data_IF_534462907716
#
_entry.id   IF_534462907716
#
_cell.length_a   1.000
_cell.length_b   1.000
_cell.length_c   1.000
_cell.angle_alpha   90.00
_cell.angle_beta   90.00
_cell.angle_gamma   90.00
#
_symmetry.space_group_name_H-M   'P 1'
#
loop_
_entity.id
_entity.type
_entity.pdbx_description
1 polymer ?
#
# COMPACT_ATOMS: atom_id res chain seq x y z
N UNK A 1 -0.56 -6.72 14.18
CA UNK A 1 0.38 -5.87 13.61
C UNK A 1 0.30 -6.73 11.92
N UNK A 2 -0.25 -6.33 11.49
CA UNK A 2 -0.06 -6.57 9.71
C UNK A 2 0.93 -6.26 9.13
N UNK A 3 1.17 -6.89 8.30
CA UNK A 3 2.45 -6.71 7.50
C UNK A 3 1.80 -6.92 6.16
N UNK A 4 2.42 -5.31 5.51
CA UNK A 4 1.58 -5.01 4.22
C UNK A 4 2.84 -5.35 3.19
N UNK A 5 2.56 -6.14 2.26
CA UNK A 5 3.41 -5.43 0.73
C UNK A 5 2.81 -4.73 -0.32
N UNK A 6 3.76 -3.56 -0.52
CA UNK A 6 3.52 -3.02 -1.45
C UNK A 6 3.81 -3.21 -2.91
N UNK A 7 2.47 -3.09 -4.03
CA UNK A 7 3.60 -3.30 -4.99
C UNK A 7 2.88 -2.13 -5.93
N UNK A 8 3.72 -1.72 -7.19
CA UNK A 8 3.47 -0.84 -7.96
C UNK A 8 3.70 0.48 -7.91
N UNK A 9 4.70 1.17 -8.14
CA UNK A 9 4.94 2.53 -7.47
C UNK A 9 4.67 3.43 -8.93
N UNK A 10 4.05 3.62 -9.79
CA UNK A 10 3.53 4.32 -10.63
C UNK A 10 2.63 5.30 -10.29
N UNK A 11 1.86 4.95 -9.43
CA UNK A 11 1.08 5.88 -8.31
C UNK A 11 1.93 6.63 -7.91
N UNK A 12 1.58 7.98 -7.14
CA UNK A 12 1.79 8.64 -5.72
C UNK A 12 1.43 7.70 -4.21
N UNK A 13 0.28 7.21 -4.44
CA UNK A 13 -0.29 5.96 -3.37
C UNK A 13 0.71 5.20 -2.86
N UNK A 14 1.49 4.53 -3.42
CA UNK A 14 2.74 3.80 -2.92
C UNK A 14 3.52 4.47 -1.39
N UNK A 15 4.02 5.49 -1.82
CA UNK A 15 4.73 6.84 -1.33
C UNK A 15 3.36 6.69 0.38
N UNK A 16 2.45 7.57 -0.25
CA UNK A 16 1.36 7.83 0.71
C UNK A 16 0.77 7.31 1.47
N UNK A 17 0.41 5.81 0.87
CA UNK A 17 -0.63 4.87 2.14
C UNK A 17 1.13 4.30 2.96
N UNK A 18 2.29 4.08 2.60
CA UNK A 18 3.26 3.83 2.79
C UNK A 18 3.63 4.95 4.19
N UNK A 19 3.52 6.67 4.12
CA UNK A 19 3.51 6.88 5.19
C UNK A 19 2.35 7.03 6.11
N UNK A 20 1.18 6.90 6.00
CA UNK A 20 0.25 6.70 6.66
C UNK A 20 -0.01 5.18 7.37
N UNK A 21 0.81 4.05 7.15
CA UNK A 21 0.78 2.93 7.51
C UNK A 21 2.30 2.30 8.40
N UNK A 22 3.49 3.50 8.10
CA UNK A 22 4.64 3.58 8.69
C UNK A 22 5.01 4.53 9.56
N UNK A 23 3.67 5.91 9.64
CA UNK A 23 3.97 6.95 10.48
C UNK A 23 5.18 7.49 10.81
N UNK A 24 5.71 7.74 8.78
CA UNK A 24 6.45 8.53 9.03
C UNK A 24 6.03 9.87 7.66
N UNK A 25 7.01 10.60 7.73
CA UNK A 25 6.53 12.01 7.06
C UNK A 25 5.19 12.47 6.99
N UNK A 26 4.61 12.21 7.93
CA UNK A 26 3.28 12.48 7.88
C UNK A 26 2.76 12.87 9.18
N UNK A 27 1.62 13.90 9.94
CA UNK A 27 0.83 14.33 10.33
C UNK A 27 0.14 12.83 11.18
N UNK A 28 0.12 13.03 12.86
CA UNK A 28 -0.09 11.70 13.15
C UNK A 28 -1.79 11.72 13.12
N UNK A 29 -2.26 13.02 12.90
CA UNK A 29 -3.87 12.77 12.79
C UNK A 29 -4.07 11.50 11.21
N UNK A 30 -3.55 11.34 10.40
CA UNK A 30 -3.61 10.40 9.41
C UNK A 30 -2.90 9.00 9.25
N UNK A 31 -2.22 8.91 10.60
CA UNK A 31 -1.83 7.73 10.92
C UNK A 31 -2.98 6.14 10.63
N UNK A 32 -2.70 5.33 10.19
CA UNK A 32 -3.51 3.86 10.29
C UNK A 32 -2.33 3.49 11.27
N UNK A 33 -3.42 2.65 12.54
CA UNK A 33 -2.89 1.96 13.30
C UNK A 33 -2.96 0.16 12.92
N UNK A 34 -2.31 -0.32 13.47
CA UNK A 34 -2.24 -1.70 13.60
C UNK A 34 -2.06 -2.57 12.36
N UNK A 35 -1.11 -1.78 11.03
CA UNK A 35 -0.62 -2.28 9.96
C UNK A 35 0.61 -1.52 10.15
N UNK A 36 1.29 -2.33 8.84
CA UNK A 36 2.93 -1.41 8.31
C UNK A 36 3.52 -2.15 6.95
N UNK A 37 3.98 -1.34 6.07
CA UNK A 37 4.39 -1.69 4.90
C UNK A 37 5.78 -1.99 5.33
N UNK A 38 6.15 -3.25 4.99
CA UNK A 38 7.33 -3.75 5.21
C UNK A 38 8.37 -4.01 3.73
N UNK A 39 7.49 -4.48 3.02
CA UNK A 39 8.19 -5.04 1.58
C UNK A 39 7.31 -4.05 0.28
N UNK A 40 8.18 -3.70 -0.72
CA UNK A 40 7.78 -3.24 -1.79
C UNK A 40 8.69 -4.18 -3.24
N UNK A 41 7.46 -3.64 -4.01
CA UNK A 41 7.58 -4.30 -5.71
C UNK A 41 7.60 -3.03 -6.52
N UNK A 42 8.29 -2.51 -7.16
CA UNK A 42 8.20 -1.41 -7.93
C UNK A 42 6.86 -1.80 -8.95
N UNK A 43 6.53 -2.89 -9.32
CA UNK A 43 5.76 -3.13 -10.38
C UNK A 43 6.38 -3.45 -12.01
N UNK A 44 5.74 -3.95 -12.67
CA UNK A 44 5.89 -3.88 -14.40
C UNK A 44 6.30 -2.26 -14.85
N UNK A 45 7.10 -2.58 -15.58
CA UNK A 45 7.21 -1.05 -16.65
C UNK A 45 5.95 -0.18 -16.47
N UNK A 46 5.93 0.85 -16.54
CA UNK A 46 4.71 1.36 -16.87
C UNK A 46 4.99 2.98 -17.55
N UNK A 47 3.52 3.25 -18.66
CA UNK A 47 3.81 4.20 -18.85
C UNK A 47 3.47 5.00 -18.35
N UNK A 48 2.67 5.39 -17.36
CA UNK A 48 1.61 6.40 -16.50
C UNK A 48 3.04 7.08 -15.72
N UNK A 49 4.15 6.26 -15.53
CA UNK A 49 5.11 7.27 -14.60
C UNK A 49 6.65 6.96 -15.14
N UNK A 50 7.31 8.08 -15.39
CA UNK A 50 9.00 7.95 -15.89
C UNK A 50 9.67 7.71 -15.06
N UNK A 51 10.48 6.27 -15.58
CA UNK A 51 11.89 6.26 -14.80
C UNK A 51 12.43 6.86 -13.38
N UNK A 52 12.87 7.55 -13.81
CA UNK A 52 13.15 8.95 -12.35
C UNK A 52 12.08 9.11 -11.06
N UNK A 53 10.63 9.41 -11.94
CA UNK A 53 9.74 9.25 -10.87
C UNK A 53 9.83 7.83 -10.18
N UNK A 54 9.79 6.73 -10.74
CA UNK A 54 10.11 5.46 -10.05
C UNK A 54 11.21 5.13 -9.03
N UNK A 55 12.22 5.54 -9.59
CA UNK A 55 13.27 5.81 -8.96
C UNK A 55 13.77 6.48 -7.60
N UNK A 56 13.04 7.58 -7.65
CA UNK A 56 12.42 8.61 -6.79
C UNK A 56 11.92 7.70 -5.94
N UNK A 57 10.50 7.08 -6.04
CA UNK A 57 9.69 6.38 -5.14
C UNK A 57 10.17 5.47 -4.36
N UNK A 58 11.25 4.70 -4.99
CA UNK A 58 12.11 3.69 -4.69
C UNK A 58 12.93 4.19 -3.50
N UNK A 59 13.71 5.01 -3.36
CA UNK A 59 14.55 5.57 -2.66
C UNK A 59 13.70 5.93 -1.43
N UNK A 60 12.68 7.07 -1.44
CA UNK A 60 11.69 6.87 -0.55
C UNK A 60 11.10 6.14 0.21
N UNK A 61 10.81 4.80 -0.20
CA UNK A 61 10.08 3.46 0.25
C UNK A 61 10.90 3.37 1.02
N UNK A 62 12.86 3.03 0.77
CA UNK A 62 13.58 2.56 1.42
C UNK A 62 13.73 3.39 2.78
N UNK A 63 14.04 4.46 2.12
CA UNK A 63 13.95 5.38 3.26
C UNK A 63 13.08 5.43 5.16
N UNK A 64 11.91 4.80 4.46
CA UNK A 64 10.48 4.88 4.86
C UNK A 64 10.51 3.05 5.70
N UNK A 65 12.22 2.64 5.07
CA UNK A 65 11.90 1.08 6.10
C UNK A 65 11.27 0.16 5.39
N UNK A 66 11.00 0.46 3.99
CA UNK A 66 10.09 -0.71 3.24
C UNK A 66 11.40 -1.45 2.65
N UNK A 67 11.39 -2.92 2.73
CA UNK A 67 12.39 -3.53 2.13
C UNK A 67 12.00 -3.59 0.30
N UNK A 68 12.84 -3.01 -0.32
CA UNK A 68 12.44 -3.26 -1.77
C UNK A 68 12.77 -4.98 -2.71
N UNK A 69 12.19 -5.53 -2.95
CA UNK A 69 12.12 -7.18 -3.62
C UNK A 69 12.10 -6.97 -5.12
N UNK A 70 12.54 -7.48 -5.99
CA UNK A 70 12.76 -8.06 -7.40
C UNK A 70 11.72 -8.43 -7.87
N UNK A 71 10.84 -9.45 -7.08
CA UNK A 71 9.81 -9.81 -7.18
C UNK A 71 8.62 -9.54 -6.74
N UNK A 72 7.19 -9.66 -6.95
CA UNK A 72 6.46 -10.03 -6.06
C UNK A 72 5.82 -10.56 -5.12
N UNK A 73 6.29 -12.11 -5.57
CA UNK A 73 6.27 -13.51 -5.10
C UNK A 73 7.58 -13.64 -3.62
N UNK A 74 8.49 -12.94 -4.25
CA UNK A 74 9.13 -13.44 -2.48
C UNK A 74 8.38 -12.43 -1.21
N UNK A 75 7.45 -11.46 -1.59
CA UNK A 75 6.82 -11.07 -0.04
C UNK A 75 5.54 -12.35 0.08
N UNK A 76 5.59 -13.33 -0.97
CA UNK A 76 4.71 -14.51 -0.21
C UNK A 76 4.79 -15.39 1.02
N UNK A 77 4.05 -15.03 2.03
CA UNK A 77 5.09 -15.77 3.12
C UNK A 77 5.25 -14.88 3.95
N UNK A 78 6.18 -13.44 3.75
CA UNK A 78 6.48 -12.82 4.35
C UNK A 78 5.53 -11.56 4.61
N UNK A 79 4.00 -11.68 4.40
CA UNK A 79 3.56 -10.29 4.31
C UNK A 79 1.81 -11.17 4.70
N UNK A 80 1.15 -10.44 5.33
CA UNK A 80 -0.67 -10.54 5.83
C UNK A 80 -1.31 -10.70 4.53
N UNK A 81 -0.85 -8.98 4.02
CA UNK A 81 -1.60 -8.59 3.01
C UNK A 81 -1.14 -7.83 2.08
N UNK A 82 -1.55 -7.19 0.79
CA UNK A 82 -0.96 -6.71 -0.29
C UNK A 82 -2.09 -5.69 -0.52
N UNK A 83 -0.95 -4.64 -1.13
CA UNK A 83 -1.49 -3.30 -1.98
C UNK A 83 -1.73 -3.36 -3.27
N UNK A 84 -2.21 -3.23 -4.19
CA UNK A 84 -1.46 -2.79 -5.68
C UNK A 84 -1.88 -1.74 -5.85
N UNK A 85 -1.31 -1.16 -6.16
CA UNK A 85 -1.04 0.79 -6.39
C UNK A 85 -0.36 0.68 -7.88
N UNK A 86 -0.56 -0.44 -8.88
CA UNK A 86 0.15 0.09 -10.09
C UNK A 86 -1.30 0.83 -11.21
N UNK A 87 -1.08 1.61 -11.62
CA UNK A 87 -2.04 2.15 -12.42
C UNK A 87 -2.27 1.77 -13.38
N UNK A 88 -1.99 0.55 -14.03
CA UNK A 88 -2.58 0.02 -15.76
C UNK A 88 -3.40 -1.21 -14.30
N UNK A 89 -4.41 -1.19 -14.30
CA UNK A 89 -5.55 -2.14 -13.47
C UNK A 89 -5.77 -3.42 -14.27
N UNK A 90 -5.32 -3.68 -15.51
CA UNK A 90 -5.43 -4.65 -16.18
C UNK A 90 -4.55 -5.94 -15.75
N UNK A 91 -3.50 -5.53 -15.09
CA UNK A 91 -2.80 -6.22 -14.58
C UNK A 91 -2.88 -6.71 -13.03
N UNK A 92 -4.07 -6.10 -12.68
CA UNK A 92 -4.36 -6.20 -11.09
C UNK A 92 -4.27 -8.08 -10.85
N UNK A 93 -5.36 -9.16 -11.69
CA UNK A 93 -5.67 -9.99 -11.14
C UNK A 93 -4.70 -10.82 -10.95
N UNK A 94 -3.64 -10.19 -12.83
CA UNK A 94 -2.25 -11.09 -12.98
C UNK A 94 -1.66 -11.27 -11.31
N UNK A 95 -1.25 -10.27 -10.84
CA UNK A 95 -0.28 -9.42 -9.96
C UNK A 95 -1.08 -10.60 -8.31
N UNK A 96 -2.22 -10.42 -8.22
CA UNK A 96 -2.82 -10.48 -7.06
C UNK A 96 -3.19 -12.43 -7.16
N UNK A 97 -3.72 -13.26 -7.92
CA UNK A 97 -3.57 -14.50 -7.98
C UNK A 97 -2.38 -15.18 -7.56
N UNK A 98 -1.43 -15.03 -7.74
CA UNK A 98 -0.03 -15.90 -6.61
C UNK A 98 -0.54 -15.91 -4.91
N UNK A 99 -0.95 -14.38 -5.16
CA UNK A 99 -1.64 -14.45 -3.54
C UNK A 99 -2.70 -14.88 -2.85
N UNK A 100 -3.57 -14.66 -4.16
CA UNK A 100 -4.88 -15.34 -3.49
C UNK A 100 -4.72 -16.89 -3.21
N UNK A 101 -4.25 -17.38 -4.03
CA UNK A 101 -3.43 -18.63 -4.00
C UNK A 101 -2.59 -19.30 -2.78
N UNK A 102 -2.18 -18.50 -2.16
CA UNK A 102 -1.54 -18.83 -0.94
C UNK A 102 -2.06 -18.16 0.40
N UNK A 103 -3.83 -17.63 0.08
CA UNK A 103 -4.78 -17.20 1.07
C UNK A 103 -4.21 -15.45 1.81
N UNK A 104 -3.11 -15.16 0.78
CA UNK A 104 -2.92 -13.79 1.13
C UNK A 104 -3.99 -12.64 0.70
N UNK A 105 -4.38 -12.05 1.11
CA UNK A 105 -5.84 -11.55 0.71
C UNK A 105 -4.96 -10.05 -0.63
N UNK A 106 -5.15 -10.12 -1.07
CA UNK A 106 -5.21 -8.45 -2.22
C UNK A 106 -6.39 -8.37 -1.66
N UNK A 107 -5.54 -6.42 -0.69
CA UNK A 107 -6.36 -5.68 -0.23
C UNK A 107 -6.83 -4.22 -1.06
N UNK A 108 -7.70 -4.43 -2.47
CA UNK A 108 -8.21 -3.10 -3.21
C UNK A 108 -9.54 -2.72 -2.03
N UNK A 109 -9.58 -3.05 -1.30
CA UNK A 109 -10.71 -2.57 -0.03
C UNK A 109 -10.01 -1.97 1.16
N UNK A 110 -8.73 -2.20 1.32
CA UNK A 110 -7.63 -1.41 1.96
C UNK A 110 -7.90 -0.27 1.04
N UNK A 111 -7.57 0.02 0.34
CA UNK A 111 -7.19 1.25 -0.37
C UNK A 111 -8.33 2.51 -1.20
N UNK A 112 -9.56 1.23 -1.31
CA UNK A 112 -10.63 2.33 -1.37
C UNK A 112 -11.09 2.60 0.33
N UNK A 113 -10.94 2.69 1.20
CA UNK A 113 -11.32 2.67 2.06
C UNK A 113 -10.58 3.81 2.97
N UNK A 114 -8.30 3.53 1.95
CA UNK A 114 -7.82 4.37 2.71
C UNK A 114 -8.13 5.95 1.97
N UNK A 115 -8.93 5.99 0.80
CA UNK A 115 -9.17 7.00 -0.19
C UNK A 115 -10.31 7.51 0.35
N UNK A 116 -11.66 7.28 0.79
CA UNK A 116 -12.80 7.21 1.47
C UNK A 116 -12.25 7.79 2.81
N UNK A 117 -11.71 7.03 3.22
CA UNK A 117 -11.13 8.24 4.91
C UNK A 117 -10.58 9.30 4.51
N UNK A 118 -9.79 9.40 3.62
CA UNK A 118 -8.81 10.32 3.41
C UNK A 118 -9.93 11.82 2.76
N UNK A 119 -10.80 11.51 2.08
CA UNK A 119 -11.64 12.20 1.51
C UNK A 119 -12.52 12.75 2.98
N UNK A 120 -13.38 11.29 3.29
CA UNK A 120 -14.40 11.81 4.64
C UNK A 120 -13.52 12.99 5.82
N UNK A 121 -12.09 12.68 5.99
CA UNK A 121 -11.47 13.47 7.04
C UNK A 121 -11.31 14.78 6.53
N UNK A 122 -11.41 14.82 5.06
CA UNK A 122 -10.70 16.58 4.31
C UNK A 122 -12.73 16.97 4.79
N UNK A 123 -13.51 16.38 4.84
CA UNK A 123 -15.02 16.98 5.49
C UNK A 123 -15.56 16.72 6.33
N UNK A 124 -14.79 15.96 7.34
CA UNK A 124 -15.37 16.11 8.90
C UNK A 124 -14.25 15.95 9.54
N UNK A 125 -14.03 17.24 10.57
CA UNK A 125 -13.17 17.41 11.29
C UNK A 125 -14.09 16.81 12.46
N UNK A 126 -13.07 15.32 12.31
CA UNK A 126 -12.92 14.52 13.88
C UNK A 126 -11.71 13.31 14.13
N UNK A 127 -11.69 14.08 15.43
CA UNK A 127 -10.07 13.33 15.99
C UNK A 127 -10.30 11.78 16.13
N UNK A 128 -11.05 10.62 15.81
CA UNK A 128 -11.31 9.39 16.33
C UNK A 128 -9.93 8.17 15.17
N UNK A 129 -9.36 8.01 16.21
CA UNK A 129 -7.63 7.09 15.59
C UNK A 129 -8.21 5.73 14.55
N UNK A 130 -7.80 5.42 13.77
CA UNK A 130 -8.30 4.70 12.61
C UNK A 130 -7.36 3.52 12.84
N UNK A 131 -8.07 2.01 12.88
CA UNK A 131 -7.69 1.19 13.01
C UNK A 131 -7.64 0.06 11.64
N UNK A 132 -7.50 -0.76 11.35
CA UNK A 132 -7.34 -1.64 10.18
C UNK A 132 -7.78 -2.81 10.00
N UNK A 133 -8.12 -3.39 11.78
CA UNK A 133 -9.14 -4.50 11.58
C UNK A 133 -10.67 -3.64 11.57
N UNK A 134 -11.18 -2.64 12.16
CA UNK A 134 -12.19 -2.40 11.63
C UNK A 134 -12.56 -1.98 10.24
N UNK A 135 -11.96 -1.89 9.73
CA UNK A 135 -11.99 -1.35 8.12
C UNK A 135 -12.60 -2.58 7.41
N UNK A 136 -11.67 -3.40 7.63
CA UNK A 136 -11.44 -5.17 7.23
C UNK A 136 -12.97 -5.71 7.68
N UNK A 137 -13.51 -5.57 8.91
CA UNK A 137 -14.36 -6.92 9.47
C UNK A 137 -16.09 -5.99 8.64
N UNK A 138 -15.84 -4.45 8.30
CA UNK A 138 -17.33 -4.05 7.68
C UNK A 138 -17.88 -4.24 6.43
N UNK A 139 -16.99 -4.60 5.50
CA UNK A 139 -17.19 -5.28 4.51
C UNK A 139 -17.74 -6.91 4.24
#
# INVERSE_FOLDING_TARGET
MIKVGIIGFDTSHAVEFTKRMNHVDISEEHWVYGAKVIMGYPGRPSSFAGNNVITQRIQLLKEFGVEIVDSAEEMIGKVNAVMLEQQEGGLHLEIAKPFIEKGIHPEETIEIIAFLEASLKSAIESSKEIYLSELIDSV
#
